data_IF_840849652088
#
_entry.id   IF_840849652088
#
_cell.length_a   1.000
_cell.length_b   1.000
_cell.length_c   1.000
_cell.angle_alpha   90.00
_cell.angle_beta   90.00
_cell.angle_gamma   90.00
#
_symmetry.space_group_name_H-M   'P 1'
#
loop_
_entity.id
_entity.type
_entity.pdbx_description
1 polymer ?
#
# COMPACT_ATOMS: atom_id res chain seq x y z
N UNK A 1 12.30 -10.83 -2.75
CA UNK A 1 12.29 -9.27 -2.48
C UNK A 1 10.82 -8.96 -3.59
N UNK A 2 9.73 -8.50 -3.07
CA UNK A 2 9.01 -8.08 -3.71
C UNK A 2 8.65 -6.40 -3.53
N UNK A 3 7.88 -5.75 -4.72
CA UNK A 3 7.86 -4.33 -3.75
C UNK A 3 5.94 -4.18 -3.20
N UNK A 4 5.54 -3.97 -2.59
CA UNK A 4 4.28 -4.00 -1.75
C UNK A 4 4.32 -2.32 -1.99
N UNK A 5 3.29 -1.83 -2.33
CA UNK A 5 2.49 0.00 -2.04
C UNK A 5 1.20 -0.37 -1.48
N UNK A 6 1.24 0.24 -0.22
CA UNK A 6 -0.21 0.26 0.40
C UNK A 6 -0.72 1.82 0.62
N UNK A 7 -1.63 1.93 0.25
CA UNK A 7 -2.77 3.09 0.61
C UNK A 7 -3.41 2.59 1.92
N UNK A 8 -3.13 3.00 2.84
CA UNK A 8 -3.92 2.81 4.40
C UNK A 8 -5.07 3.21 4.40
N UNK A 9 -5.97 2.53 4.60
CA UNK A 9 -7.56 2.87 5.05
C UNK A 9 -8.27 2.22 6.12
N UNK A 10 -9.13 2.74 7.18
CA UNK A 10 -10.10 2.05 7.95
C UNK A 10 -11.37 1.91 7.33
N UNK A 11 -11.33 2.61 6.36
CA UNK A 11 -12.83 3.44 5.59
C UNK A 11 -12.60 2.95 4.08
N UNK A 12 -13.94 2.71 3.99
CA UNK A 12 -14.39 2.94 2.06
C UNK A 12 -15.24 3.75 2.17
N UNK A 13 -15.13 4.86 1.23
CA UNK A 13 -15.96 6.13 0.95
C UNK A 13 -17.18 5.25 -0.16
N UNK A 14 -18.35 4.99 1.18
CA UNK A 14 -19.38 3.82 0.17
C UNK A 14 -19.82 4.54 -1.22
N UNK A 15 -19.30 5.88 -1.50
CA UNK A 15 -19.94 5.66 -3.10
C UNK A 15 -19.06 6.88 -4.00
N UNK A 16 -17.74 7.23 -2.97
CA UNK A 16 -16.71 7.63 -4.23
C UNK A 16 -15.42 7.73 -3.58
N UNK A 17 -14.71 7.00 -3.96
CA UNK A 17 -12.90 6.72 -3.53
C UNK A 17 -12.50 7.59 -4.43
N UNK A 18 -11.63 8.39 -4.05
CA UNK A 18 -10.34 9.29 -5.11
C UNK A 18 -9.63 7.97 -5.30
N UNK A 19 -9.52 7.48 -6.21
CA UNK A 19 -8.03 6.03 -7.08
C UNK A 19 -7.00 7.16 -6.04
N UNK A 20 -6.06 6.92 -5.28
CA UNK A 20 -4.61 7.07 -4.76
C UNK A 20 -4.05 6.66 -6.38
N UNK A 21 -3.88 7.70 -6.94
CA UNK A 21 -2.81 7.81 -8.15
C UNK A 21 -1.56 6.87 -7.74
N UNK A 22 -1.29 7.51 -6.70
CA UNK A 22 0.29 7.92 -6.58
C UNK A 22 0.98 6.06 -6.75
N UNK A 23 0.11 5.48 -6.26
CA UNK A 23 0.48 3.75 -6.29
C UNK A 23 0.46 3.24 -7.71
N UNK A 24 -0.77 3.57 -8.35
CA UNK A 24 -0.17 3.53 -9.75
C UNK A 24 0.80 3.68 -10.37
N UNK A 25 1.16 5.01 -10.62
CA UNK A 25 2.63 5.82 -10.95
C UNK A 25 3.76 5.12 -10.57
N UNK A 26 3.80 4.83 -9.05
CA UNK A 26 5.22 3.77 -8.92
C UNK A 26 4.85 2.79 -9.24
N UNK A 27 3.84 2.29 -9.36
CA UNK A 27 3.95 0.50 -9.75
C UNK A 27 4.53 0.91 -11.20
N UNK A 28 4.11 1.67 -11.91
CA UNK A 28 4.52 1.94 -13.19
C UNK A 28 5.72 2.23 -13.72
N UNK A 29 6.67 3.12 -12.55
CA UNK A 29 7.80 3.47 -12.51
C UNK A 29 8.29 2.62 -12.14
N UNK A 30 8.05 1.25 -11.46
CA UNK A 30 9.23 0.84 -10.47
C UNK A 30 9.84 -0.34 -12.11
N UNK A 31 11.16 -0.30 -11.97
CA UNK A 31 11.97 -0.97 -13.08
C UNK A 31 11.65 -2.57 -12.82
N UNK A 32 11.41 -2.76 -14.30
CA UNK A 32 10.63 -4.31 -14.50
C UNK A 32 11.90 -5.57 -13.78
N UNK A 33 13.32 -5.20 -13.56
CA UNK A 33 14.20 -5.86 -12.38
C UNK A 33 14.13 -6.05 -11.02
N UNK A 34 12.70 -5.45 -10.95
CA UNK A 34 12.20 -5.97 -9.70
C UNK A 34 11.05 -6.61 -9.44
N UNK A 35 10.47 -7.20 -10.63
CA UNK A 35 8.87 -7.57 -10.78
C UNK A 35 7.94 -6.40 -10.62
N UNK A 36 6.50 -6.83 -11.01
CA UNK A 36 5.40 -6.31 -10.59
C UNK A 36 5.12 -5.98 -9.39
N UNK A 37 4.89 -4.17 -9.00
CA UNK A 37 4.64 -4.43 -7.48
C UNK A 37 3.02 -5.01 -7.28
N UNK A 38 3.15 -5.63 -6.24
CA UNK A 38 2.13 -5.61 -5.41
C UNK A 38 1.11 -4.60 -5.05
N UNK A 39 -0.29 -4.31 -5.41
CA UNK A 39 -0.85 -2.70 -4.49
C UNK A 39 -1.99 -3.15 -4.07
N UNK A 40 -1.96 -2.86 -2.94
CA UNK A 40 -2.78 -2.67 -1.60
C UNK A 40 -3.46 -1.71 -1.66
N UNK A 41 -4.63 -1.59 -1.92
CA UNK A 41 -5.46 -0.14 -0.91
C UNK A 41 -6.85 -0.67 -0.42
N UNK A 42 -6.35 -0.35 0.54
CA UNK A 42 -7.03 -0.74 1.85
C UNK A 42 -8.57 0.13 1.86
N UNK A 43 -8.85 0.46 0.92
CA UNK A 43 -10.36 1.32 0.57
C UNK A 43 -11.16 0.24 0.22
N UNK A 44 -10.28 -0.72 -1.06
CA UNK A 44 -11.05 -2.10 -1.45
C UNK A 44 -10.57 -3.28 -0.08
N UNK A 45 -9.48 -3.62 -0.07
CA UNK A 45 -9.26 -4.92 0.75
C UNK A 45 -8.17 -4.49 1.49
N UNK A 46 -7.90 -4.75 3.42
CA UNK A 46 -6.75 -5.10 3.93
C UNK A 46 -5.62 -5.29 3.75
N UNK A 47 -4.81 -4.92 3.92
CA UNK A 47 -3.44 -5.53 4.00
C UNK A 47 -3.26 -6.71 4.70
N UNK A 48 -2.71 -8.01 3.99
CA UNK A 48 -3.01 -8.76 4.97
C UNK A 48 -1.60 -9.56 5.31
N UNK A 49 -1.12 -9.55 6.92
CA UNK A 49 0.27 -9.49 7.12
C UNK A 49 1.36 -10.76 6.84
N UNK A 50 0.40 -11.69 6.63
CA UNK A 50 1.11 -13.02 5.55
C UNK A 50 2.12 -12.83 4.20
N UNK A 51 1.26 -11.65 3.50
CA UNK A 51 1.81 -11.58 2.23
C UNK A 51 3.41 -10.51 2.60
N UNK A 52 3.52 -10.34 4.11
CA UNK A 52 4.88 -9.61 3.63
C UNK A 52 6.16 -10.10 4.57
N UNK A 53 6.83 -10.85 3.62
CA UNK A 53 7.98 -11.54 4.05
C UNK A 53 9.83 -10.54 4.03
N UNK A 54 10.44 -11.28 4.93
CA UNK A 54 11.67 -10.75 4.95
C UNK A 54 12.53 -10.87 3.63
N UNK A 55 12.63 -9.13 3.51
CA UNK A 55 13.68 -8.78 2.31
C UNK A 55 12.41 -8.28 1.08
N UNK A 56 11.03 -8.01 1.61
CA UNK A 56 10.35 -7.39 0.91
C UNK A 56 10.45 -5.62 0.78
N UNK A 57 10.21 -5.30 -0.02
CA UNK A 57 9.83 -3.26 0.48
C UNK A 57 8.64 -2.67 0.17
N UNK A 58 8.08 -2.62 1.39
CA UNK A 58 6.84 -1.51 1.95
C UNK A 58 6.95 -0.61 1.35
N UNK A 59 6.33 0.19 0.32
CA UNK A 59 5.91 1.67 0.71
C UNK A 59 4.86 2.12 0.84
N UNK A 60 3.93 2.51 1.94
CA UNK A 60 2.91 3.20 2.30
C UNK A 60 2.89 5.00 2.46
N UNK A 61 1.68 4.92 1.58
CA UNK A 61 1.33 6.08 1.45
C UNK A 61 0.42 6.84 2.13
N UNK A 62 1.00 7.66 3.33
CA UNK A 62 0.80 8.47 4.24
C UNK A 62 0.47 9.87 3.71
N UNK A 63 -0.99 10.24 4.36
CA UNK A 63 -1.23 11.66 4.29
C UNK A 63 -1.97 11.96 5.31
N UNK A 64 -2.22 13.23 5.79
CA UNK A 64 -2.97 13.89 7.19
C UNK A 64 -4.41 13.07 7.87
N UNK A 65 -5.00 12.30 6.97
CA UNK A 65 -5.94 11.83 7.00
C UNK A 65 -5.77 10.08 7.50
N UNK A 66 -4.90 9.57 6.37
CA UNK A 66 -4.67 8.10 6.82
C UNK A 66 -3.34 7.78 7.90
N UNK A 67 -2.41 8.75 8.28
CA UNK A 67 -1.55 8.68 9.53
C UNK A 67 -1.63 7.63 10.61
N UNK A 68 -2.29 7.56 10.91
CA UNK A 68 -2.55 6.44 12.17
C UNK A 68 -2.40 5.21 11.13
N UNK A 69 -3.60 5.12 10.78
CA UNK A 69 -3.88 3.69 9.68
C UNK A 69 -2.27 3.19 8.93
N UNK A 70 -1.53 4.38 8.86
CA UNK A 70 -0.11 4.38 7.76
C UNK A 70 0.84 3.55 8.64
N UNK A 71 1.02 4.31 9.91
CA UNK A 71 1.95 4.09 10.55
C UNK A 71 1.51 2.41 11.55
N UNK A 72 0.19 1.70 11.92
CA UNK A 72 -0.12 0.62 11.84
C UNK A 72 0.25 -0.16 10.92
N UNK A 73 0.16 -0.26 9.78
CA UNK A 73 1.13 -0.80 8.44
C UNK A 73 2.12 -0.98 8.43
N UNK A 74 2.53 0.28 9.06
CA UNK A 74 4.17 0.36 9.32
C UNK A 74 5.10 -0.25 10.43
N UNK A 75 4.44 -0.67 11.52
CA UNK A 75 4.14 -2.05 12.51
C UNK A 75 3.98 -2.90 12.22
N UNK A 76 3.73 -3.46 11.10
CA UNK A 76 2.67 -4.46 10.71
C UNK A 76 4.20 -5.47 9.67
N UNK A 77 4.65 -4.06 8.94
CA UNK A 77 5.48 -4.34 8.17
C UNK A 77 7.02 -4.42 8.68
N UNK A 78 7.35 -4.63 10.12
CA UNK A 78 8.57 -4.34 10.58
C UNK A 78 8.98 -6.40 11.30
#
# INVERSE_FOLDING_TARGET
MRVILVNPSDVSFGIGVITPRWLYVLAGATPARYGDPLIVDETLEQIRPEDVQPGDIVGIGIHTANALRGFEVGRLAR
#
